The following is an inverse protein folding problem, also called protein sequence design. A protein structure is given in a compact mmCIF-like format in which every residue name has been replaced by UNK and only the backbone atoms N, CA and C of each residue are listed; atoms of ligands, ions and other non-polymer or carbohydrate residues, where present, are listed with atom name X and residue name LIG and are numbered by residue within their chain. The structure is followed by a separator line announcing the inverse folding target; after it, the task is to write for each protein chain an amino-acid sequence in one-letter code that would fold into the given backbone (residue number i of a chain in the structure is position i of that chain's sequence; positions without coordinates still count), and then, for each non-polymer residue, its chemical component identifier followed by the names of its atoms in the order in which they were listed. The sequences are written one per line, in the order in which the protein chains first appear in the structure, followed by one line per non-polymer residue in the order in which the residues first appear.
data_IF_595128759905
#
_entry.id   IF_595128759905
#
_cell.length_a   1.000
_cell.length_b   1.000
_cell.length_c   1.000
_cell.angle_alpha   90.00
_cell.angle_beta   90.00
_cell.angle_gamma   90.00
#
_symmetry.space_group_name_H-M   'P 1'
#
loop_
_entity.id
_entity.type
_entity.pdbx_description
1 polymer ?
#
# COMPACT_ATOMS: atom_id res chain seq x y z
N UNK A 1 -14.60 7.32 -3.48
CA UNK A 1 -14.88 7.02 -2.14
C UNK A 1 -14.98 5.79 -2.58
N UNK A 2 -14.50 4.52 -1.86
CA UNK A 2 -14.89 3.50 -2.08
C UNK A 2 -16.15 3.17 -1.01
N UNK A 3 -17.25 2.70 -1.62
CA UNK A 3 -18.45 2.31 -1.27
C UNK A 3 -18.55 1.43 0.21
N UNK A 4 -17.39 1.03 0.57
CA UNK A 4 -17.12 -0.05 1.52
C UNK A 4 -16.40 0.85 2.83
N UNK A 5 -17.32 0.70 3.89
CA UNK A 5 -17.15 1.49 4.99
C UNK A 5 -16.61 0.62 5.80
N UNK A 6 -16.20 -0.82 5.78
CA UNK A 6 -15.37 -1.69 6.20
C UNK A 6 -13.70 -2.20 6.07
N UNK A 7 -13.60 -1.20 5.14
CA UNK A 7 -11.84 -1.97 4.27
C UNK A 7 -10.88 -0.88 5.27
N UNK A 8 -9.84 -2.02 5.71
CA UNK A 8 -8.71 -1.73 6.50
C UNK A 8 -7.87 -0.70 5.41
N UNK A 9 -7.61 0.27 5.76
CA UNK A 9 -6.70 1.24 5.02
C UNK A 9 -4.98 0.23 4.17
N UNK A 10 -4.55 -0.38 4.86
CA UNK A 10 -3.51 -1.64 4.28
C UNK A 10 -4.69 -2.31 3.25
N UNK A 11 -5.31 -2.99 3.80
CA UNK A 11 -6.23 -3.44 2.47
C UNK A 11 -6.46 -2.63 0.87
N UNK A 12 -6.98 -1.56 1.07
CA UNK A 12 -7.63 -0.50 0.22
C UNK A 12 -6.57 -0.12 -0.89
N UNK A 13 -5.13 0.20 0.06
CA UNK A 13 -4.10 0.49 -0.91
C UNK A 13 -3.70 -0.95 -1.60
N UNK A 14 -3.24 -2.19 -0.32
CA UNK A 14 -2.96 -3.08 -1.75
C UNK A 14 -3.92 -4.03 -3.08
N UNK A 15 -4.97 -3.64 -2.90
CA UNK A 15 -6.48 -4.06 -3.95
C UNK A 15 -5.78 -2.47 -4.86
N UNK A 16 -5.51 -1.20 -4.79
CA UNK A 16 -6.03 -0.08 -5.31
C UNK A 16 -7.32 0.17 -5.83
N UNK A 17 -7.70 0.50 -4.17
CA UNK A 17 -8.74 0.93 -4.38
C UNK A 17 -8.83 2.79 -4.89
N UNK A 18 -10.32 2.64 -5.51
CA UNK A 18 -10.21 4.35 -6.28
C UNK A 18 -11.65 4.31 -6.08
N UNK A 19 -11.91 5.63 -6.22
CA UNK A 19 -13.65 6.84 -6.59
C UNK A 19 -13.93 6.16 -8.14
N UNK A 20 -15.16 6.70 -7.96
CA UNK A 20 -15.64 7.20 -9.48
C UNK A 20 -14.41 8.93 -9.93
N UNK A 21 -14.14 8.66 -11.15
CA UNK A 21 -13.14 9.92 -11.87
C UNK A 21 -12.53 9.33 -12.90
N UNK A 22 -12.28 9.42 -14.07
CA UNK A 22 -11.29 8.64 -14.82
C UNK A 22 -9.64 9.61 -15.17
N UNK A 23 -9.57 10.61 -14.34
CA UNK A 23 -8.58 11.44 -14.30
C UNK A 23 -8.01 11.29 -12.84
N UNK A 24 -8.36 10.53 -11.83
CA UNK A 24 -8.40 10.35 -10.36
C UNK A 24 -7.51 9.13 -10.16
N UNK A 25 -6.00 9.19 -9.56
CA UNK A 25 -5.84 8.20 -8.89
C UNK A 25 -6.42 7.01 -8.45
N UNK A 26 -5.41 5.82 -8.25
CA UNK A 26 -6.01 4.84 -7.02
C UNK A 26 -5.31 5.08 -5.69
N UNK A 27 -5.78 5.09 -4.45
CA UNK A 27 -5.64 5.61 -3.38
C UNK A 27 -4.04 5.06 -3.04
N UNK A 28 -3.10 4.01 -3.30
CA UNK A 28 -2.05 3.97 -3.61
C UNK A 28 -0.83 4.84 -4.39
N UNK A 29 -1.66 5.65 -4.91
CA UNK A 29 -0.95 6.93 -5.98
C UNK A 29 -0.46 7.72 -4.56
N UNK A 30 -1.24 8.27 -3.25
CA UNK A 30 -0.67 8.92 -2.28
C UNK A 30 -0.34 8.79 -1.35
N UNK A 31 0.71 7.27 -1.21
CA UNK A 31 1.09 6.64 -0.29
C UNK A 31 2.77 7.41 -0.59
N UNK A 32 3.16 8.21 1.04
CA UNK A 32 4.01 8.63 0.64
C UNK A 32 5.34 6.95 1.44
N UNK A 33 4.41 6.36 2.33
CA UNK A 33 5.73 5.50 2.82
C UNK A 33 5.01 4.62 3.47
N UNK A 34 5.60 3.08 4.01
CA UNK A 34 5.02 2.17 4.74
C UNK A 34 6.15 1.29 5.34
N UNK A 35 5.39 0.64 6.19
CA UNK A 35 6.22 -0.46 7.24
C UNK A 35 5.50 -1.73 6.46
N UNK A 36 6.92 -2.90 6.29
CA UNK A 36 6.20 -3.70 5.96
C UNK A 36 6.57 -5.10 6.33
N UNK A 37 6.08 -6.57 6.98
CA UNK A 37 6.62 -7.34 8.04
C UNK A 37 6.46 -8.68 6.78
N UNK A 38 7.90 -8.84 6.71
CA UNK A 38 8.22 -10.28 5.56
C UNK A 38 7.77 -11.52 6.43
N UNK A 39 7.54 -12.52 5.02
CA UNK A 39 7.57 -13.79 5.64
C UNK A 39 8.25 -14.18 6.65
N UNK A 40 10.03 -13.51 6.46
CA UNK A 40 11.08 -13.87 7.58
C UNK A 40 10.86 -13.49 8.85
N UNK A 41 10.30 -12.74 8.88
CA UNK A 41 9.63 -11.84 10.22
C UNK A 41 10.65 -10.18 10.04
N UNK A 42 11.44 -10.21 9.04
CA UNK A 42 11.76 -9.01 9.12
C UNK A 42 10.86 -7.81 8.59
N UNK A 43 10.97 -6.73 9.56
CA UNK A 43 10.46 -5.40 9.27
C UNK A 43 11.40 -4.48 8.35
N UNK A 44 10.86 -3.73 7.73
CA UNK A 44 10.95 -3.00 6.36
C UNK A 44 10.39 -1.76 6.16
N UNK A 45 11.03 -0.72 6.56
CA UNK A 45 10.17 0.93 6.22
C UNK A 45 11.07 1.09 4.64
N UNK A 46 9.30 1.41 3.75
CA UNK A 46 9.56 1.46 2.78
C UNK A 46 9.48 3.10 2.04
N UNK A 47 10.13 3.42 1.60
CA UNK A 47 9.48 4.77 0.37
C UNK A 47 10.58 5.27 -0.78
N UNK A 48 10.14 6.28 -1.63
CA UNK A 48 10.93 6.21 -2.65
C UNK A 48 12.41 6.55 -2.63
N UNK A 49 12.70 6.83 -1.43
CA UNK A 49 14.55 6.76 -1.19
C UNK A 49 14.82 5.52 0.12
N UNK A 50 13.77 4.94 0.10
CA UNK A 50 14.58 3.91 1.26
C UNK A 50 13.92 2.37 0.57
N UNK A 51 14.67 1.44 0.24
CA UNK A 51 13.79 0.24 -0.18
C UNK A 51 12.87 0.70 -1.78
N UNK A 52 13.24 1.50 -2.22
CA UNK A 52 12.54 2.04 -3.36
C UNK A 52 11.91 0.98 -4.51
N UNK A 53 12.67 0.03 -4.60
CA UNK A 53 12.11 -1.13 -5.39
C UNK A 53 11.21 -1.94 -4.30
N UNK A 54 11.24 -2.59 -3.41
CA UNK A 54 9.66 -2.35 -2.45
C UNK A 54 9.31 -1.54 -2.00
N UNK A 55 8.88 -0.52 -2.23
CA UNK A 55 8.07 0.58 -2.08
C UNK A 55 7.42 0.38 -3.39
N UNK A 56 7.95 0.27 -4.74
CA UNK A 56 7.78 0.52 -5.65
C UNK A 56 6.38 -0.89 -6.02
N UNK A 57 6.75 -1.77 -5.85
CA UNK A 57 6.01 -2.88 -5.71
C UNK A 57 4.88 -3.44 -4.69
N UNK A 58 5.21 -2.62 -3.30
CA UNK A 58 4.36 -3.07 -2.13
C UNK A 58 3.26 -2.16 -2.18
N UNK A 59 3.09 -1.18 -2.87
CA UNK A 59 2.11 -0.12 -3.09
C UNK A 59 0.44 -0.64 -3.54
N UNK A 60 0.72 -2.05 -4.40
CA UNK A 60 -0.01 -2.87 -4.49
C UNK A 60 0.05 -4.10 -5.15
N UNK A 61 0.19 -5.23 -4.01
CA UNK A 61 1.00 -6.46 -3.56
C UNK A 61 -0.21 -7.23 -3.79
N UNK A 62 -1.34 -6.94 -3.01
CA UNK A 62 -2.18 -7.58 -2.59
C UNK A 62 -1.53 -8.95 -1.64
N UNK A 63 -0.81 -8.19 -0.77
CA UNK A 63 -0.08 -8.89 0.70
C UNK A 63 0.29 -10.15 0.08
N UNK A 64 1.20 -10.17 -0.96
CA UNK A 64 2.19 -10.83 -1.88
C UNK A 64 3.30 -10.83 -0.99
N UNK A 65 4.16 -9.45 -0.87
CA UNK A 65 5.43 -9.16 -0.11
C UNK A 65 5.16 -9.28 1.44
N UNK A 66 4.52 -9.47 1.73
CA UNK A 66 4.01 -9.92 3.85
C UNK A 66 2.64 -8.60 3.84
N UNK A 67 2.92 -8.17 5.23
CA UNK A 67 2.19 -7.47 5.94
C UNK A 67 2.44 -6.03 6.17
N UNK A 68 1.53 -5.41 5.65
CA UNK A 68 1.91 -3.74 5.97
C UNK A 68 1.37 -3.72 7.14
N UNK A 69 2.37 -2.87 8.18
CA UNK A 69 1.89 -2.64 9.93
C UNK A 69 1.49 -1.15 9.99
N UNK A 70 1.96 -0.35 9.16
CA UNK A 70 2.03 1.33 9.07
C UNK A 70 2.00 1.85 8.08
N UNK A 71 1.58 3.19 7.60
CA UNK A 71 1.38 3.65 6.45
C UNK A 71 1.33 5.21 6.60
N UNK A 72 1.41 5.71 5.75
CA UNK A 72 2.17 7.38 6.06
C UNK A 72 2.02 7.87 4.53
#
# INVERSE_FOLDING_TARGET
QGDIDRQAIAGALATATHGTGAQLPCLAAELASFRLVTAEGEVLDCSPTQNADVFAGGRVALGLLGVLSEVT
#
